data_IF_218513811446
#
_entry.id   IF_218513811446
#
_cell.length_a   1.000
_cell.length_b   1.000
_cell.length_c   1.000
_cell.angle_alpha   90.00
_cell.angle_beta   90.00
_cell.angle_gamma   90.00
#
_symmetry.space_group_name_H-M   'P 1'
#
loop_
_entity.id
_entity.type
_entity.pdbx_description
1 polymer ?
#
# COMPACT_ATOMS: atom_id res chain seq x y z
N UNK A 1 19.37 -10.73 20.68
CA UNK A 1 19.91 -10.11 19.29
C UNK A 1 18.59 -10.32 17.77
N UNK A 2 18.97 -9.15 17.13
CA UNK A 2 18.05 -9.95 16.04
C UNK A 2 18.65 -10.56 14.64
N UNK A 3 18.13 -11.86 14.25
CA UNK A 3 18.69 -12.37 12.82
C UNK A 3 18.73 -11.45 11.90
N UNK A 4 19.58 -11.44 10.70
CA UNK A 4 19.65 -10.76 10.03
C UNK A 4 18.93 -11.86 8.47
N UNK A 5 17.63 -10.89 7.71
CA UNK A 5 16.99 -11.79 7.05
C UNK A 5 17.45 -11.64 5.72
N UNK A 6 16.78 -12.61 4.74
CA UNK A 6 17.53 -12.48 3.23
C UNK A 6 16.25 -11.81 2.83
N UNK A 7 16.00 -10.74 1.99
CA UNK A 7 15.00 -10.65 0.98
C UNK A 7 15.34 -10.90 0.01
N UNK A 8 14.24 -11.37 -0.73
CA UNK A 8 14.09 -11.86 -2.26
C UNK A 8 13.43 -11.22 -2.79
N UNK A 9 14.11 -10.73 -4.52
CA UNK A 9 13.56 -10.18 -5.62
C UNK A 9 11.78 -10.47 -5.52
N UNK A 10 10.90 -9.10 -5.54
CA UNK A 10 9.32 -9.32 -5.67
C UNK A 10 8.73 -9.81 -6.93
N UNK A 11 8.36 -10.86 -6.66
CA UNK A 11 6.78 -11.44 -7.88
C UNK A 11 6.29 -10.26 -8.45
N UNK A 12 5.72 -9.38 -7.67
CA UNK A 12 4.34 -8.67 -7.57
C UNK A 12 4.99 -7.20 -7.32
N UNK A 13 4.53 -5.66 -7.64
CA UNK A 13 4.54 -5.02 -6.94
C UNK A 13 4.36 -4.77 -5.75
N UNK A 14 4.94 -4.40 -4.86
CA UNK A 14 4.73 -4.05 -3.57
C UNK A 14 4.49 -2.24 -3.29
N UNK A 15 3.32 -1.99 -3.03
CA UNK A 15 3.00 -0.33 -2.40
C UNK A 15 3.34 0.11 -0.83
N UNK A 16 4.11 0.71 -0.95
CA UNK A 16 4.64 0.99 0.33
C UNK A 16 3.60 2.70 0.60
N UNK A 17 3.69 2.62 1.94
CA UNK A 17 2.71 4.16 2.57
C UNK A 17 3.61 5.13 2.65
N UNK A 18 4.62 5.46 1.67
CA UNK A 18 5.69 6.73 1.94
C UNK A 18 4.90 7.72 1.31
N UNK A 19 5.76 8.82 1.89
CA UNK A 19 5.60 9.89 0.48
C UNK A 19 5.41 10.58 -0.77
N UNK A 20 6.64 9.57 -1.14
CA UNK A 20 7.07 9.45 -2.80
C UNK A 20 6.83 7.53 -2.80
N UNK A 21 6.86 7.41 -4.10
CA UNK A 21 6.35 6.35 -5.02
C UNK A 21 7.09 5.50 -4.67
N UNK A 22 6.89 4.62 -4.44
CA UNK A 22 6.61 3.01 -4.13
C UNK A 22 8.37 2.24 -4.29
N UNK A 23 8.74 1.71 -3.30
CA UNK A 23 10.37 1.04 -3.48
C UNK A 23 10.37 -0.11 -4.61
N UNK A 24 11.42 0.39 -4.93
CA UNK A 24 11.86 -0.72 -6.52
C UNK A 24 12.29 -1.89 -5.55
N UNK A 25 13.00 -2.03 -4.40
CA UNK A 25 14.11 -2.64 -3.67
C UNK A 25 14.10 -2.53 -1.84
N UNK A 26 13.83 -4.02 -1.16
CA UNK A 26 13.52 -3.67 0.51
C UNK A 26 14.96 -4.11 0.53
N UNK A 27 15.36 -3.25 1.85
CA UNK A 27 16.73 -3.70 3.00
C UNK A 27 16.04 -3.64 4.14
N UNK A 28 16.62 -4.31 5.09
CA UNK A 28 16.47 -4.10 6.83
C UNK A 28 16.18 -2.88 6.61
N UNK A 29 17.31 -1.61 6.65
CA UNK A 29 17.01 -0.74 6.79
C UNK A 29 15.78 0.37 6.62
N UNK A 30 15.24 0.62 5.29
CA UNK A 30 14.32 0.73 4.79
C UNK A 30 13.35 0.55 5.47
N UNK A 31 12.98 -0.91 5.74
CA UNK A 31 11.83 -0.62 6.47
C UNK A 31 11.69 -0.81 8.08
N UNK A 32 12.75 -0.63 8.52
CA UNK A 32 13.24 0.34 10.04
C UNK A 32 12.90 1.76 10.07
N UNK A 33 13.31 2.12 8.64
CA UNK A 33 13.14 3.75 8.60
C UNK A 33 11.63 4.06 8.29
N UNK A 34 10.80 3.20 7.77
CA UNK A 34 9.77 3.31 7.13
C UNK A 34 8.50 2.70 8.87
N UNK A 35 8.54 2.71 9.39
CA UNK A 35 8.41 2.29 11.10
C UNK A 35 8.56 3.74 11.57
N UNK A 36 9.19 4.33 11.96
CA UNK A 36 9.80 5.85 12.38
C UNK A 36 8.91 6.77 10.91
N UNK A 37 8.33 6.72 9.77
CA UNK A 37 7.47 7.47 9.32
C UNK A 37 6.00 7.30 9.12
N UNK A 38 5.28 8.72 9.05
CA UNK A 38 3.96 8.80 8.92
C UNK A 38 3.72 7.74 7.80
N UNK A 39 2.63 7.06 8.14
CA UNK A 39 1.93 6.47 7.53
C UNK A 39 1.21 7.20 6.01
N UNK A 40 1.42 7.03 5.07
CA UNK A 40 0.57 8.18 3.76
C UNK A 40 -0.34 7.29 2.96
N UNK A 41 -1.14 6.45 3.81
CA UNK A 41 -2.04 5.64 3.38
C UNK A 41 -3.09 6.25 2.15
N UNK A 42 -3.44 7.48 2.50
CA UNK A 42 -4.61 8.40 1.25
C UNK A 42 -3.99 8.33 -0.13
N UNK A 43 -2.47 9.00 -0.05
CA UNK A 43 -1.65 9.22 -0.80
C UNK A 43 -1.33 8.38 -2.03
N UNK A 44 -1.25 7.09 -1.43
CA UNK A 44 -0.96 5.65 -1.65
C UNK A 44 -1.64 5.42 -2.42
N UNK A 45 -3.38 5.21 -1.97
CA UNK A 45 -4.21 4.53 -2.82
C UNK A 45 -4.97 5.28 -3.90
N UNK A 46 -4.78 7.28 -3.51
CA UNK A 46 -4.87 7.41 -4.76
C UNK A 46 -4.04 7.90 -5.63
N UNK A 47 -2.51 7.21 -5.29
CA UNK A 47 -1.74 7.30 -6.74
C UNK A 47 -1.89 5.71 -7.72
N UNK A 48 -2.56 4.89 -6.85
CA UNK A 48 -2.62 3.22 -6.98
C UNK A 48 -3.85 3.62 -7.91
N UNK A 49 -4.84 3.96 -7.29
CA UNK A 49 -6.07 4.50 -8.53
C UNK A 49 -5.87 5.37 -9.70
N UNK A 50 -5.08 6.36 -9.57
CA UNK A 50 -4.18 6.58 -10.46
C UNK A 50 -3.89 6.12 -11.94
N UNK A 51 -2.76 4.71 -11.47
CA UNK A 51 -2.09 4.08 -12.30
C UNK A 51 -3.18 2.96 -12.38
N UNK A 52 -3.56 2.53 -11.89
CA UNK A 52 -4.58 1.54 -12.07
C UNK A 52 -5.96 1.47 -12.13
N UNK A 53 -6.94 2.64 -13.34
CA UNK A 53 -8.21 3.54 -13.37
C UNK A 53 -9.44 2.75 -12.77
N UNK A 54 -9.24 0.96 -13.32
CA UNK A 54 -10.43 0.19 -13.10
C UNK A 54 -9.44 -1.59 -12.54
N UNK A 55 -9.85 -1.37 -10.86
CA UNK A 55 -9.24 -2.23 -10.51
C UNK A 55 -10.23 -3.06 -9.53
N UNK A 56 -10.29 -4.44 -8.92
CA UNK A 56 -10.55 -4.64 -7.40
C UNK A 56 -9.40 -4.49 -6.43
N UNK A 57 -10.43 -4.00 -5.40
CA UNK A 57 -9.43 -3.99 -4.23
C UNK A 57 -10.06 -5.17 -3.33
N UNK A 58 -9.11 -5.67 -2.65
CA UNK A 58 -9.23 -6.53 -1.73
C UNK A 58 -8.35 -6.65 -0.54
N UNK A 59 -9.18 -6.24 0.06
CA UNK A 59 -9.18 -6.32 2.14
C UNK A 59 -8.24 -8.00 2.18
N UNK A 60 -7.23 -8.07 2.58
CA UNK A 60 -6.57 -9.38 3.58
C UNK A 60 -6.34 -9.48 4.36
N UNK A 61 -7.65 -9.78 5.91
CA UNK A 61 -7.00 -9.35 7.39
C UNK A 61 -8.40 -9.28 7.94
N UNK A 62 -8.37 -9.29 8.97
CA UNK A 62 -9.36 -10.04 9.97
C UNK A 62 -9.86 -7.89 10.10
N UNK A 63 -11.22 -8.10 9.41
CA UNK A 63 -11.86 -6.80 10.19
C UNK A 63 -11.35 -4.95 10.71
N UNK A 64 -10.08 -4.93 9.71
CA UNK A 64 -9.25 -3.78 9.83
C UNK A 64 -10.40 -2.56 9.15
N UNK A 65 -10.63 -1.72 9.58
CA UNK A 65 -11.28 -0.45 9.31
C UNK A 65 -10.41 0.23 7.81
N UNK A 66 -9.12 -0.53 7.38
CA UNK A 66 -9.01 -0.25 6.06
C UNK A 66 -9.28 -0.34 4.91
N UNK A 67 -10.15 -1.28 4.45
CA UNK A 67 -11.31 -1.07 3.16
C UNK A 67 -12.34 -0.48 3.32
N UNK A 68 -12.73 0.14 4.39
CA UNK A 68 -13.75 1.05 4.66
C UNK A 68 -13.08 2.81 4.34
N UNK A 69 -11.84 3.29 4.54
CA UNK A 69 -10.73 4.27 4.40
C UNK A 69 -10.36 4.16 2.67
N UNK A 70 -9.85 3.04 2.22
CA UNK A 70 -9.36 2.71 0.73
C UNK A 70 -11.17 3.30 -0.27
N UNK A 71 -12.56 2.93 0.13
CA UNK A 71 -13.64 3.36 -0.26
C UNK A 71 -13.70 4.37 -0.26
N UNK A 72 -13.26 5.37 0.68
CA UNK A 72 -13.79 6.96 1.07
C UNK A 72 -12.62 7.52 -0.23
N UNK A 73 -11.66 7.14 -0.05
CA UNK A 73 -10.06 7.26 -1.05
C UNK A 73 -11.01 7.40 -2.65
N UNK A 74 -11.27 6.16 -2.91
CA UNK A 74 -11.66 5.61 -4.81
C UNK A 74 -12.79 6.78 -4.96
N UNK A 75 -13.89 6.87 -3.77
CA UNK A 75 -15.37 7.17 -4.31
C UNK A 75 -14.91 8.75 -4.64
N UNK A 76 -13.83 9.76 -4.05
CA UNK A 76 -13.42 11.00 -4.06
C UNK A 76 -12.92 10.85 -5.40
N UNK A 77 -12.56 9.67 -5.66
CA UNK A 77 -11.49 9.85 -7.77
C UNK A 77 -12.48 9.63 -8.85
N UNK A 78 -13.88 9.37 -8.42
CA UNK A 78 -15.22 9.90 -9.39
C UNK A 78 -14.73 8.08 -10.93
N UNK A 79 -13.45 7.19 -10.11
CA UNK A 79 -13.62 6.80 -11.55
C UNK A 79 -13.97 4.91 -10.47
N UNK A 80 -14.57 3.44 -11.36
CA UNK A 80 -15.18 3.03 -11.43
C UNK A 80 -14.22 1.72 -10.77
N UNK A 81 -14.32 1.84 -9.49
CA UNK A 81 -13.85 0.57 -8.18
C UNK A 81 -14.73 -0.39 -8.13
N UNK A 82 -13.88 -1.56 -7.26
CA UNK A 82 -14.58 -2.82 -7.06
C UNK A 82 -13.87 -3.22 -5.93
N UNK A 83 -14.72 -3.05 -4.74
CA UNK A 83 -13.82 -3.35 -3.22
C UNK A 83 -15.04 -4.93 -2.79
N UNK A 84 -13.82 -5.49 -2.01
CA UNK A 84 -13.98 -6.61 -1.32
C UNK A 84 -13.29 -7.31 -0.08
N UNK A 85 -13.88 -7.32 0.83
CA UNK A 85 -13.32 -7.74 2.24
C UNK A 85 -13.13 -9.78 2.30
#
# INVERSE_FOLDING_TARGET
MAQPITIRPLGIPVETCSSSTSWTSFTGKAIVEHTTQPVYFYDTVKRIATRLPSAVWLEVGSASRIIDMAHHILTQSGKPHILAN
#
